data_IF_532329057366
#
_entry.id   IF_532329057366
#
_cell.length_a   1.000
_cell.length_b   1.000
_cell.length_c   1.000
_cell.angle_alpha   90.00
_cell.angle_beta   90.00
_cell.angle_gamma   90.00
#
_symmetry.space_group_name_H-M   'P 1'
#
loop_
_entity.id
_entity.type
_entity.pdbx_description
1 polymer ?
2 non-polymer ?
3 non-polymer ?
4 water ?
#
# COMPACT_ATOMS: atom_id res chain seq x y z
N UNK A 4 -27.19 7.09 -14.10
CA UNK A 4 -26.54 6.37 -12.94
C UNK A 4 -25.48 7.28 -12.29
N UNK A 5 -25.57 7.57 -10.98
CA UNK A 5 -24.63 8.48 -10.33
C UNK A 5 -23.26 7.80 -10.19
N UNK A 6 -22.19 8.59 -10.21
CA UNK A 6 -20.81 8.09 -10.00
C UNK A 6 -20.62 7.85 -8.51
N UNK A 7 -19.92 6.78 -8.11
CA UNK A 7 -19.77 6.49 -6.70
C UNK A 7 -18.86 7.48 -5.99
N UNK A 8 -19.11 7.65 -4.68
CA UNK A 8 -18.27 8.47 -3.76
C UNK A 8 -17.37 7.52 -2.96
N UNK A 9 -17.73 6.23 -2.95
CA UNK A 9 -17.08 5.16 -2.17
C UNK A 9 -17.03 3.89 -3.01
N UNK A 10 -15.94 3.11 -2.89
CA UNK A 10 -15.90 1.72 -3.44
C UNK A 10 -15.30 0.81 -2.36
N UNK A 11 -15.51 -0.48 -2.50
CA UNK A 11 -14.85 -1.45 -1.63
C UNK A 11 -13.84 -2.19 -2.48
N UNK A 12 -12.72 -2.46 -1.83
CA UNK A 12 -11.56 -3.11 -2.47
C UNK A 12 -11.18 -4.30 -1.60
N UNK A 13 -11.13 -5.46 -2.23
CA UNK A 13 -10.58 -6.71 -1.66
C UNK A 13 -9.10 -6.79 -2.04
N UNK A 14 -8.27 -6.99 -1.02
CA UNK A 14 -6.82 -7.28 -1.16
C UNK A 14 -6.60 -8.70 -0.64
N UNK A 15 -6.07 -9.60 -1.47
CA UNK A 15 -5.63 -10.93 -1.03
C UNK A 15 -4.14 -11.10 -1.19
N UNK A 16 -3.49 -11.78 -0.25
CA UNK A 16 -2.06 -12.18 -0.42
C UNK A 16 -1.96 -13.65 0.00
N UNK A 17 -1.36 -14.46 -0.87
CA UNK A 17 -1.20 -15.90 -0.61
C UNK A 17 0.10 -16.40 -1.20
N UNK A 18 0.98 -16.87 -0.34
CA UNK A 18 2.16 -17.65 -0.78
C UNK A 18 1.67 -19.08 -0.92
N UNK A 19 1.62 -19.54 -2.16
CA UNK A 19 0.97 -20.81 -2.55
C UNK A 19 1.92 -22.00 -2.35
N UNK A 20 3.18 -21.76 -1.95
CA UNK A 20 4.14 -22.83 -1.69
C UNK A 20 4.32 -23.76 -2.89
N UNK A 21 4.23 -23.21 -4.10
CA UNK A 21 4.55 -23.90 -5.37
C UNK A 21 3.56 -25.06 -5.63
N UNK A 22 2.40 -25.06 -4.96
CA UNK A 22 1.40 -26.14 -5.04
C UNK A 22 0.13 -25.58 -5.66
N UNK A 23 -0.57 -26.35 -6.51
CA UNK A 23 -1.87 -25.92 -7.02
C UNK A 23 -2.85 -25.70 -5.88
N UNK A 24 -3.81 -24.78 -6.04
CA UNK A 24 -4.82 -24.57 -5.01
C UNK A 24 -5.82 -25.71 -4.93
N UNK A 25 -6.59 -25.80 -3.82
CA UNK A 25 -7.65 -26.79 -3.72
C UNK A 25 -8.84 -26.34 -4.62
N UNK A 26 -9.85 -27.20 -4.75
CA UNK A 26 -10.95 -26.95 -5.71
C UNK A 26 -11.75 -25.72 -5.28
N UNK A 27 -11.85 -25.44 -3.99
CA UNK A 27 -12.64 -24.27 -3.51
C UNK A 27 -11.78 -23.32 -2.68
N UNK A 28 -11.76 -22.04 -3.07
CA UNK A 28 -10.99 -20.98 -2.35
C UNK A 28 -11.93 -19.80 -2.09
N UNK A 29 -13.24 -20.00 -2.15
CA UNK A 29 -14.23 -18.93 -1.95
C UNK A 29 -14.15 -18.24 -0.57
N UNK A 30 -13.73 -18.97 0.47
CA UNK A 30 -13.59 -18.42 1.85
C UNK A 30 -12.64 -17.22 1.83
N UNK A 31 -11.61 -17.26 0.99
CA UNK A 31 -10.63 -16.16 0.88
C UNK A 31 -11.36 -14.88 0.44
N UNK A 32 -12.12 -14.94 -0.63
CA UNK A 32 -12.76 -13.74 -1.22
C UNK A 32 -13.95 -13.30 -0.38
N UNK A 33 -14.44 -14.16 0.52
CA UNK A 33 -15.55 -13.82 1.44
C UNK A 33 -15.01 -13.33 2.79
N UNK A 34 -13.70 -13.24 2.98
CA UNK A 34 -13.11 -12.78 4.26
C UNK A 34 -13.64 -13.64 5.42
N UNK A 35 -13.62 -14.97 5.26
CA UNK A 35 -14.04 -15.95 6.29
C UNK A 35 -12.81 -16.67 6.86
N UNK A 36 -12.79 -16.87 8.18
CA UNK A 36 -11.74 -17.62 8.85
C UNK A 36 -11.46 -16.99 10.20
N UNK A 37 -10.20 -16.63 10.42
CA UNK A 37 -9.71 -16.03 11.69
C UNK A 37 -9.49 -14.53 11.50
N UNK A 38 -9.57 -13.78 12.59
CA UNK A 38 -9.25 -12.36 12.61
C UNK A 38 -10.48 -11.51 12.53
N UNK A 39 -10.36 -10.35 11.86
CA UNK A 39 -11.50 -9.46 11.59
C UNK A 39 -12.12 -9.98 10.28
N UNK A 40 -13.30 -10.59 10.41
CA UNK A 40 -13.99 -11.26 9.28
C UNK A 40 -15.21 -10.45 8.83
N UNK A 41 -15.65 -10.76 7.62
CA UNK A 41 -16.76 -10.03 6.98
C UNK A 41 -18.08 -10.67 7.44
N UNK A 42 -19.07 -9.83 7.69
CA UNK A 42 -20.44 -10.26 8.07
C UNK A 42 -21.03 -11.18 6.97
N UNK A 43 -21.66 -12.27 7.41
CA UNK A 43 -22.37 -13.25 6.52
C UNK A 43 -23.40 -12.52 5.65
N UNK A 44 -24.05 -11.47 6.17
CA UNK A 44 -25.12 -10.76 5.44
C UNK A 44 -24.56 -10.07 4.19
N UNK A 45 -23.23 -9.94 4.05
CA UNK A 45 -22.59 -9.26 2.91
C UNK A 45 -22.10 -10.25 1.86
N UNK A 46 -22.31 -11.55 2.05
CA UNK A 46 -21.67 -12.59 1.20
C UNK A 46 -22.01 -12.43 -0.28
N UNK A 47 -23.24 -11.99 -0.62
CA UNK A 47 -23.64 -11.86 -2.04
C UNK A 47 -23.23 -10.52 -2.64
N UNK A 48 -22.70 -9.60 -1.83
CA UNK A 48 -22.38 -8.23 -2.27
C UNK A 48 -20.99 -8.30 -2.86
N UNK A 49 -20.81 -8.01 -4.17
CA UNK A 49 -19.48 -8.02 -4.72
C UNK A 49 -18.71 -6.80 -4.23
N UNK A 50 -17.43 -6.97 -4.00
CA UNK A 50 -16.50 -5.83 -3.92
C UNK A 50 -16.43 -5.22 -5.31
N UNK A 51 -16.05 -3.95 -5.36
CA UNK A 51 -15.90 -3.23 -6.63
C UNK A 51 -14.64 -3.68 -7.36
N UNK A 52 -13.56 -3.89 -6.61
CA UNK A 52 -12.22 -4.25 -7.17
C UNK A 52 -11.67 -5.37 -6.29
N UNK A 53 -11.18 -6.45 -6.89
CA UNK A 53 -10.42 -7.53 -6.20
C UNK A 53 -8.98 -7.48 -6.68
N UNK A 54 -8.02 -7.41 -5.76
CA UNK A 54 -6.58 -7.37 -6.10
C UNK A 54 -6.00 -8.58 -5.41
N UNK A 55 -5.42 -9.49 -6.20
CA UNK A 55 -4.97 -10.84 -5.73
C UNK A 55 -3.46 -10.96 -5.94
N UNK A 56 -2.71 -10.98 -4.84
CA UNK A 56 -1.25 -11.12 -4.88
C UNK A 56 -0.94 -12.54 -4.54
N UNK A 57 -0.13 -13.16 -5.35
CA UNK A 57 0.41 -14.48 -4.99
C UNK A 57 1.94 -14.49 -5.02
N UNK A 58 2.48 -15.41 -4.24
CA UNK A 58 3.93 -15.72 -4.22
C UNK A 58 4.08 -17.23 -4.31
N UNK A 59 5.21 -17.65 -4.87
CA UNK A 59 5.47 -19.10 -5.10
C UNK A 59 4.27 -19.68 -5.85
N UNK A 60 3.78 -18.94 -6.84
CA UNK A 60 2.58 -19.31 -7.63
C UNK A 60 3.02 -20.24 -8.75
N UNK A 61 2.58 -21.51 -8.75
CA UNK A 61 3.02 -22.48 -9.78
C UNK A 61 2.19 -22.44 -11.07
N UNK A 62 1.12 -21.64 -11.10
CA UNK A 62 0.12 -21.68 -12.20
C UNK A 62 0.53 -20.73 -13.33
N UNK A 63 0.05 -21.01 -14.53
CA UNK A 63 0.09 -20.05 -15.65
C UNK A 63 -0.90 -18.92 -15.32
N UNK A 64 -0.74 -17.76 -15.95
CA UNK A 64 -1.68 -16.63 -15.76
C UNK A 64 -3.07 -17.13 -16.16
N UNK A 65 -3.15 -17.86 -17.27
CA UNK A 65 -4.43 -18.41 -17.77
C UNK A 65 -5.06 -19.31 -16.71
N UNK A 66 -4.31 -20.24 -16.12
CA UNK A 66 -4.87 -21.18 -15.12
C UNK A 66 -5.41 -20.40 -13.92
N UNK A 67 -4.67 -19.41 -13.45
CA UNK A 67 -5.05 -18.70 -12.20
C UNK A 67 -6.24 -17.78 -12.48
N UNK A 68 -6.19 -17.04 -13.57
CA UNK A 68 -7.34 -16.22 -14.01
C UNK A 68 -8.66 -17.01 -14.07
N UNK A 69 -8.60 -18.20 -14.67
CA UNK A 69 -9.74 -19.15 -14.75
C UNK A 69 -10.30 -19.39 -13.34
N UNK A 70 -9.42 -19.77 -12.41
CA UNK A 70 -9.81 -20.14 -11.03
C UNK A 70 -10.42 -18.92 -10.35
N UNK A 71 -9.78 -17.76 -10.51
CA UNK A 71 -10.27 -16.54 -9.83
C UNK A 71 -11.63 -16.13 -10.39
N UNK A 72 -11.78 -15.97 -11.69
CA UNK A 72 -13.08 -15.55 -12.28
C UNK A 72 -14.22 -16.51 -11.89
N UNK A 73 -13.98 -17.82 -11.99
CA UNK A 73 -14.96 -18.87 -11.60
C UNK A 73 -15.35 -18.67 -10.13
N UNK A 74 -14.37 -18.48 -9.26
CA UNK A 74 -14.57 -18.32 -7.79
C UNK A 74 -15.45 -17.09 -7.52
N UNK A 75 -15.17 -15.96 -8.18
CA UNK A 75 -15.98 -14.73 -7.99
C UNK A 75 -17.35 -14.94 -8.63
N UNK A 76 -17.42 -15.57 -9.79
CA UNK A 76 -18.74 -15.85 -10.41
C UNK A 76 -19.61 -16.71 -9.49
N UNK A 77 -19.04 -17.74 -8.87
CA UNK A 77 -19.78 -18.62 -7.96
C UNK A 77 -20.32 -17.82 -6.77
N UNK A 78 -19.51 -16.93 -6.20
CA UNK A 78 -19.84 -16.13 -4.98
C UNK A 78 -20.93 -15.11 -5.33
N UNK A 79 -20.79 -14.40 -6.45
CA UNK A 79 -21.47 -13.11 -6.72
C UNK A 79 -22.47 -13.24 -7.89
N UNK A 80 -22.34 -14.25 -8.74
CA UNK A 80 -23.07 -14.38 -10.03
C UNK A 80 -22.69 -13.21 -10.96
N UNK A 81 -21.54 -12.57 -10.73
CA UNK A 81 -21.02 -11.49 -11.59
C UNK A 81 -19.78 -12.00 -12.30
N UNK A 82 -19.68 -11.73 -13.60
CA UNK A 82 -18.49 -12.03 -14.41
C UNK A 82 -17.56 -10.81 -14.38
N UNK A 83 -16.46 -10.91 -13.65
CA UNK A 83 -15.53 -9.78 -13.41
C UNK A 83 -14.67 -9.57 -14.66
N UNK A 84 -14.29 -8.33 -14.91
CA UNK A 84 -13.37 -7.95 -16.00
C UNK A 84 -11.96 -7.93 -15.46
N UNK A 85 -11.02 -8.42 -16.28
CA UNK A 85 -9.58 -8.38 -15.96
C UNK A 85 -9.04 -6.99 -16.28
N UNK A 86 -8.61 -6.27 -15.24
CA UNK A 86 -8.00 -4.92 -15.38
C UNK A 86 -6.54 -5.08 -15.78
N UNK A 87 -5.85 -6.00 -15.10
CA UNK A 87 -4.40 -6.16 -15.25
C UNK A 87 -3.95 -7.45 -14.61
N UNK A 88 -2.91 -8.02 -15.17
CA UNK A 88 -2.20 -9.18 -14.57
C UNK A 88 -0.73 -8.99 -14.92
N UNK A 89 0.12 -9.19 -13.95
CA UNK A 89 1.57 -9.04 -14.11
C UNK A 89 2.28 -10.04 -13.21
N UNK A 90 3.25 -10.74 -13.78
CA UNK A 90 4.00 -11.81 -13.10
C UNK A 90 5.49 -11.53 -13.27
N UNK A 91 6.21 -11.65 -12.17
CA UNK A 91 7.70 -11.69 -12.16
C UNK A 91 8.04 -13.01 -11.50
N UNK A 92 8.63 -13.91 -12.26
CA UNK A 92 8.97 -15.27 -11.79
C UNK A 92 7.71 -15.90 -11.23
N UNK A 93 7.61 -16.11 -9.94
CA UNK A 93 6.46 -16.78 -9.30
C UNK A 93 5.70 -15.79 -8.41
N UNK A 94 5.89 -14.48 -8.62
CA UNK A 94 5.17 -13.41 -7.91
C UNK A 94 4.17 -12.80 -8.87
N UNK A 95 2.91 -12.75 -8.47
CA UNK A 95 1.88 -12.36 -9.44
C UNK A 95 0.87 -11.42 -8.78
N UNK A 96 0.37 -10.51 -9.59
CA UNK A 96 -0.76 -9.63 -9.18
C UNK A 96 -1.83 -9.72 -10.26
N UNK A 97 -3.07 -9.85 -9.81
CA UNK A 97 -4.29 -9.84 -10.67
C UNK A 97 -5.23 -8.78 -10.12
N UNK A 98 -5.74 -7.92 -11.01
CA UNK A 98 -6.77 -6.93 -10.67
C UNK A 98 -7.99 -7.22 -11.52
N UNK A 99 -9.09 -7.48 -10.80
CA UNK A 99 -10.42 -7.77 -11.37
C UNK A 99 -11.40 -6.70 -10.87
N UNK A 100 -12.31 -6.27 -11.74
CA UNK A 100 -13.33 -5.28 -11.36
C UNK A 100 -14.70 -5.63 -11.92
N UNK A 101 -15.75 -5.14 -11.25
CA UNK A 101 -17.16 -5.22 -11.72
C UNK A 101 -17.20 -4.73 -13.17
N UNK A 102 -18.01 -5.35 -14.06
CA UNK A 102 -18.12 -4.87 -15.44
C UNK A 102 -18.62 -3.42 -15.54
N UNK A 103 -19.40 -2.95 -14.58
CA UNK A 103 -19.92 -1.56 -14.59
C UNK A 103 -18.76 -0.56 -14.44
N UNK A 104 -17.58 -0.97 -13.97
CA UNK A 104 -16.43 -0.06 -13.71
C UNK A 104 -15.50 0.02 -14.91
N UNK A 105 -15.74 -0.80 -15.92
CA UNK A 105 -14.82 -0.87 -17.09
C UNK A 105 -14.46 0.52 -17.66
N UNK A 106 -15.44 1.41 -17.81
CA UNK A 106 -15.20 2.75 -18.41
C UNK A 106 -14.97 3.82 -17.34
N UNK A 107 -14.85 3.41 -16.06
CA UNK A 107 -14.38 4.30 -14.97
C UNK A 107 -12.87 4.12 -14.79
N UNK A 108 -12.33 3.04 -15.34
CA UNK A 108 -10.92 2.63 -15.09
C UNK A 108 -10.07 3.01 -16.29
N UNK A 109 -9.00 3.73 -16.06
CA UNK A 109 -8.07 4.13 -17.15
C UNK A 109 -6.62 4.21 -16.65
N UNK A 110 -5.68 4.51 -17.54
CA UNK A 110 -4.26 4.74 -17.21
C UNK A 110 -3.71 3.53 -16.44
N UNK A 111 -3.99 2.33 -16.92
CA UNK A 111 -3.56 1.09 -16.25
C UNK A 111 -2.07 0.93 -16.49
N UNK A 112 -1.29 0.81 -15.41
CA UNK A 112 0.18 0.63 -15.46
C UNK A 112 0.56 -0.63 -14.67
N UNK A 113 1.58 -1.35 -15.17
CA UNK A 113 2.15 -2.53 -14.47
C UNK A 113 3.63 -2.36 -14.47
N UNK A 114 4.28 -2.87 -13.44
CA UNK A 114 5.75 -2.89 -13.36
C UNK A 114 6.18 -3.96 -12.37
N UNK A 115 7.47 -4.25 -12.39
CA UNK A 115 8.10 -5.15 -11.40
C UNK A 115 9.45 -4.58 -11.02
N UNK A 116 9.94 -5.01 -9.86
CA UNK A 116 11.29 -4.75 -9.38
C UNK A 116 11.86 -6.08 -8.91
N UNK A 117 13.04 -6.41 -9.39
CA UNK A 117 13.84 -7.54 -8.89
C UNK A 117 14.78 -7.07 -7.80
N UNK A 118 14.75 -7.67 -6.62
CA UNK A 118 15.63 -7.23 -5.51
C UNK A 118 16.91 -8.09 -5.48
N UNK A 119 17.96 -7.55 -4.89
CA UNK A 119 19.23 -8.29 -4.68
C UNK A 119 20.20 -8.16 -5.85
N UNK A 120 21.42 -8.68 -5.67
CA UNK A 120 22.55 -8.63 -6.64
C UNK A 120 23.19 -10.03 -6.68
N UNK A 121 23.28 -10.65 -7.86
CA UNK A 121 23.95 -11.95 -8.13
C UNK A 121 23.28 -13.09 -7.34
N UNK A 122 23.92 -13.62 -6.29
CA UNK A 122 23.38 -14.61 -5.32
C UNK A 122 21.90 -14.34 -5.00
N UNK A 123 21.59 -13.09 -4.65
CA UNK A 123 20.33 -12.64 -4.01
C UNK A 123 19.31 -12.21 -5.08
N UNK A 124 19.75 -11.98 -6.33
CA UNK A 124 18.86 -11.71 -7.50
C UNK A 124 18.48 -13.06 -8.13
N UNK A 125 17.18 -13.34 -8.24
CA UNK A 125 16.68 -14.50 -9.02
C UNK A 125 15.31 -15.00 -8.59
N UNK A 126 14.81 -14.60 -7.41
CA UNK A 126 13.38 -14.95 -7.19
C UNK A 126 12.53 -14.01 -6.31
N UNK A 127 13.14 -13.03 -5.65
CA UNK A 127 12.44 -12.07 -4.75
C UNK A 127 12.28 -10.72 -5.47
N UNK A 128 11.25 -9.97 -5.10
CA UNK A 128 10.97 -8.68 -5.73
C UNK A 128 9.52 -8.34 -5.56
N UNK A 129 9.01 -7.52 -6.46
CA UNK A 129 7.63 -7.05 -6.36
C UNK A 129 7.04 -6.89 -7.73
N UNK A 130 5.74 -7.03 -7.80
CA UNK A 130 4.96 -6.60 -8.99
C UNK A 130 3.95 -5.55 -8.53
N UNK A 131 3.54 -4.69 -9.44
CA UNK A 131 2.55 -3.66 -9.12
C UNK A 131 1.64 -3.33 -10.26
N UNK A 132 0.50 -2.76 -9.87
CA UNK A 132 -0.52 -2.24 -10.79
C UNK A 132 -0.97 -0.87 -10.28
N UNK A 133 -1.12 0.09 -11.19
CA UNK A 133 -1.87 1.33 -10.89
C UNK A 133 -2.91 1.61 -11.98
N UNK A 134 -3.91 2.40 -11.61
CA UNK A 134 -4.89 2.93 -12.57
C UNK A 134 -5.62 4.09 -11.90
N UNK A 135 -6.36 4.81 -12.73
CA UNK A 135 -7.32 5.82 -12.28
C UNK A 135 -8.67 5.13 -12.17
N UNK A 136 -9.38 5.38 -11.09
CA UNK A 136 -10.82 5.08 -10.96
C UNK A 136 -11.52 6.44 -10.93
N UNK A 137 -12.14 6.85 -12.03
CA UNK A 137 -12.66 8.24 -12.16
C UNK A 137 -11.54 9.21 -11.73
N UNK A 138 -11.74 10.07 -10.74
CA UNK A 138 -10.76 11.11 -10.38
C UNK A 138 -9.74 10.65 -9.35
N UNK A 139 -9.75 9.36 -8.99
CA UNK A 139 -8.96 8.80 -7.88
C UNK A 139 -7.89 7.87 -8.44
N UNK A 140 -6.65 8.05 -8.02
CA UNK A 140 -5.49 7.18 -8.41
C UNK A 140 -5.32 6.07 -7.36
N UNK A 141 -5.16 4.83 -7.84
CA UNK A 141 -5.06 3.61 -7.01
C UNK A 141 -3.78 2.86 -7.38
N UNK A 142 -2.95 2.53 -6.40
CA UNK A 142 -1.75 1.71 -6.61
C UNK A 142 -1.78 0.49 -5.72
N UNK A 143 -1.19 -0.57 -6.22
CA UNK A 143 -1.21 -1.89 -5.58
C UNK A 143 0.14 -2.52 -5.80
N UNK A 144 0.77 -2.92 -4.70
CA UNK A 144 2.10 -3.58 -4.75
C UNK A 144 2.01 -4.94 -4.05
N UNK A 145 2.43 -5.98 -4.76
CA UNK A 145 2.58 -7.35 -4.20
C UNK A 145 4.09 -7.61 -4.13
N UNK A 146 4.65 -7.72 -2.94
CA UNK A 146 6.11 -7.97 -2.77
C UNK A 146 6.33 -9.30 -2.08
N UNK A 147 7.36 -10.01 -2.53
CA UNK A 147 7.89 -11.21 -1.84
C UNK A 147 9.28 -10.82 -1.38
N UNK A 148 9.45 -10.53 -0.09
CA UNK A 148 10.74 -10.03 0.41
C UNK A 148 11.61 -11.20 0.87
N UNK A 149 12.86 -10.88 1.17
CA UNK A 149 13.89 -11.87 1.56
C UNK A 149 13.37 -12.68 2.75
N UNK A 150 13.60 -13.98 2.76
CA UNK A 150 13.16 -14.89 3.84
C UNK A 150 14.25 -14.99 4.91
N UNK A 151 13.86 -15.52 6.06
CA UNK A 151 14.79 -15.92 7.12
C UNK A 151 14.68 -14.97 8.28
N UNK A 152 14.60 -15.50 9.48
CA UNK A 152 14.47 -14.69 10.70
C UNK A 152 15.61 -13.65 10.88
N UNK A 153 16.80 -13.98 10.40
CA UNK A 153 18.05 -13.19 10.62
C UNK A 153 18.14 -12.01 9.64
N UNK A 154 17.24 -11.93 8.65
CA UNK A 154 17.40 -10.99 7.49
C UNK A 154 16.41 -9.83 7.50
N UNK A 155 16.03 -9.32 8.66
CA UNK A 155 15.05 -8.21 8.67
C UNK A 155 15.67 -6.98 7.98
N UNK A 156 16.96 -6.74 8.14
CA UNK A 156 17.61 -5.57 7.49
C UNK A 156 17.50 -5.69 5.96
N UNK A 157 17.69 -6.90 5.43
CA UNK A 157 17.60 -7.21 3.97
C UNK A 157 16.16 -6.95 3.48
N UNK A 158 15.16 -7.31 4.29
CA UNK A 158 13.76 -7.00 3.97
C UNK A 158 13.59 -5.47 3.88
N UNK A 159 14.17 -4.72 4.82
CA UNK A 159 14.01 -3.25 4.85
C UNK A 159 14.63 -2.68 3.56
N UNK A 160 15.75 -3.23 3.15
CA UNK A 160 16.46 -2.78 1.93
C UNK A 160 15.61 -3.14 0.72
N UNK A 161 14.99 -4.33 0.71
CA UNK A 161 14.12 -4.77 -0.40
C UNK A 161 12.99 -3.75 -0.55
N UNK A 162 12.33 -3.43 0.57
CA UNK A 162 11.26 -2.41 0.60
C UNK A 162 11.74 -1.09 -0.06
N UNK A 163 12.89 -0.59 0.37
CA UNK A 163 13.36 0.71 -0.17
C UNK A 163 13.62 0.59 -1.68
N UNK A 164 14.22 -0.52 -2.12
CA UNK A 164 14.47 -0.72 -3.58
C UNK A 164 13.16 -0.77 -4.36
N UNK A 165 12.16 -1.47 -3.83
CA UNK A 165 10.85 -1.56 -4.52
C UNK A 165 10.23 -0.16 -4.62
N UNK A 166 10.22 0.55 -3.48
CA UNK A 166 9.70 1.93 -3.30
C UNK A 166 10.35 2.84 -4.35
N UNK A 167 11.67 2.77 -4.46
CA UNK A 167 12.47 3.65 -5.36
C UNK A 167 12.19 3.34 -6.82
N UNK A 168 12.15 2.08 -7.20
CA UNK A 168 12.30 1.70 -8.63
C UNK A 168 10.99 1.22 -9.29
N UNK A 169 9.93 0.95 -8.54
CA UNK A 169 8.67 0.51 -9.17
C UNK A 169 8.04 1.71 -9.89
N UNK A 170 7.86 1.61 -11.19
CA UNK A 170 7.46 2.74 -12.07
C UNK A 170 5.97 2.63 -12.35
N UNK A 171 5.17 3.18 -11.46
CA UNK A 171 3.71 3.15 -11.60
C UNK A 171 3.20 4.58 -11.55
N UNK A 172 1.97 4.78 -11.95
CA UNK A 172 1.26 6.06 -11.83
C UNK A 172 1.80 7.05 -12.83
N UNK A 173 1.59 8.34 -12.55
CA UNK A 173 1.73 9.43 -13.54
C UNK A 173 3.22 9.76 -13.63
N UNK A 174 3.90 9.43 -14.73
CA UNK A 174 5.36 9.68 -14.91
C UNK A 174 5.67 11.18 -14.82
N UNK A 175 4.71 12.13 -15.03
CA UNK A 175 4.95 13.59 -14.87
C UNK A 175 5.26 13.94 -13.42
N UNK A 176 4.89 13.04 -12.48
CA UNK A 176 5.18 13.23 -11.03
C UNK A 176 6.63 12.83 -10.75
N UNK A 177 7.56 13.38 -11.53
CA UNK A 177 8.94 12.86 -11.62
C UNK A 177 9.68 12.92 -10.29
N UNK A 178 9.49 13.88 -9.36
CA UNK A 178 10.18 13.85 -8.08
C UNK A 178 9.62 12.80 -7.11
N UNK A 179 8.47 12.20 -7.44
CA UNK A 179 7.69 11.41 -6.45
C UNK A 179 7.84 9.93 -6.76
N UNK A 180 8.09 9.15 -5.71
CA UNK A 180 8.03 7.68 -5.79
C UNK A 180 6.59 7.19 -5.55
N UNK A 181 6.38 5.88 -5.61
CA UNK A 181 5.01 5.32 -5.48
C UNK A 181 4.38 5.69 -4.14
N UNK A 182 5.15 6.06 -3.10
CA UNK A 182 4.55 6.39 -1.78
C UNK A 182 3.87 7.77 -1.82
N UNK A 183 4.00 8.53 -2.91
CA UNK A 183 3.29 9.83 -3.08
C UNK A 183 2.42 9.89 -4.34
N UNK A 184 2.38 8.89 -5.21
CA UNK A 184 1.72 9.04 -6.53
C UNK A 184 0.22 8.72 -6.50
N UNK A 185 -0.31 8.15 -5.42
CA UNK A 185 -1.66 7.56 -5.41
C UNK A 185 -2.51 8.11 -4.26
N UNK A 186 -3.77 8.39 -4.55
CA UNK A 186 -4.76 8.69 -3.49
C UNK A 186 -4.74 7.56 -2.45
N UNK A 187 -4.71 6.31 -2.92
CA UNK A 187 -4.69 5.11 -2.05
C UNK A 187 -3.65 4.15 -2.60
N UNK A 188 -2.71 3.75 -1.74
CA UNK A 188 -1.65 2.78 -2.08
C UNK A 188 -1.79 1.61 -1.12
N UNK A 189 -1.94 0.43 -1.66
CA UNK A 189 -2.01 -0.84 -0.89
C UNK A 189 -0.73 -1.61 -1.18
N UNK A 190 -0.05 -2.02 -0.13
CA UNK A 190 1.21 -2.78 -0.26
C UNK A 190 1.04 -4.05 0.58
N UNK A 191 1.18 -5.18 -0.05
CA UNK A 191 0.87 -6.49 0.57
C UNK A 191 1.90 -7.48 0.02
N UNK A 192 1.86 -8.66 0.60
CA UNK A 192 2.61 -9.80 0.07
C UNK A 192 3.15 -10.67 1.17
N UNK A 193 4.06 -11.55 0.78
CA UNK A 193 4.85 -12.34 1.75
C UNK A 193 6.04 -11.45 2.10
N UNK A 194 5.82 -10.58 3.08
CA UNK A 194 6.86 -9.61 3.52
C UNK A 194 7.92 -10.32 4.35
N UNK A 195 7.63 -11.51 4.87
CA UNK A 195 8.63 -12.45 5.43
C UNK A 195 9.23 -11.96 6.74
N UNK A 196 8.62 -10.97 7.40
CA UNK A 196 9.03 -10.59 8.76
C UNK A 196 8.55 -11.65 9.76
N UNK A 197 9.38 -11.94 10.74
CA UNK A 197 9.20 -13.08 11.65
C UNK A 197 8.97 -12.60 13.07
N UNK A 198 8.49 -13.54 13.88
CA UNK A 198 8.36 -13.38 15.35
C UNK A 198 9.72 -13.71 15.93
N UNK A 199 10.45 -12.69 16.37
CA UNK A 199 11.85 -12.78 16.84
C UNK A 199 11.85 -13.19 18.31
N UNK A 200 11.77 -14.50 18.57
CA UNK A 200 11.88 -15.08 19.91
C UNK A 200 12.91 -16.19 19.79
N UNK A 201 13.52 -16.67 20.91
CA UNK A 201 14.49 -17.75 20.81
C UNK A 201 13.81 -19.00 20.25
N UNK A 202 14.57 -19.79 19.47
CA UNK A 202 14.07 -20.98 18.74
C UNK A 202 13.60 -22.06 19.72
N UNK A 203 14.16 -22.10 20.93
CA UNK A 203 13.78 -23.05 22.00
C UNK A 203 12.46 -22.63 22.68
N UNK A 204 11.94 -21.44 22.36
CA UNK A 204 10.56 -21.03 22.75
C UNK A 204 9.48 -21.56 21.76
N UNK A 205 9.84 -22.35 20.74
CA UNK A 205 8.88 -22.74 19.69
C UNK A 205 7.62 -23.34 20.30
N UNK A 206 7.74 -24.29 21.22
CA UNK A 206 6.53 -25.00 21.72
C UNK A 206 5.72 -24.02 22.55
N UNK A 207 6.38 -23.11 23.26
CA UNK A 207 5.70 -22.04 24.03
C UNK A 207 4.91 -21.17 23.07
N UNK A 208 5.53 -20.78 21.96
CA UNK A 208 4.81 -19.94 20.95
C UNK A 208 3.56 -20.66 20.42
N UNK A 209 3.70 -21.94 20.10
CA UNK A 209 2.56 -22.77 19.65
C UNK A 209 1.42 -22.82 20.67
N UNK A 210 1.75 -22.96 21.95
CA UNK A 210 0.73 -23.03 23.02
C UNK A 210 0.06 -21.65 23.19
N UNK A 211 0.80 -20.55 22.98
CA UNK A 211 0.18 -19.20 22.97
C UNK A 211 -0.83 -19.14 21.80
N UNK A 212 -0.43 -19.60 20.62
CA UNK A 212 -1.33 -19.58 19.42
C UNK A 212 -2.60 -20.39 19.69
N UNK A 213 -2.51 -21.56 20.29
CA UNK A 213 -3.67 -22.43 20.58
C UNK A 213 -4.62 -21.75 21.56
N UNK A 214 -4.12 -20.89 22.43
CA UNK A 214 -4.91 -20.11 23.41
C UNK A 214 -5.41 -18.80 22.79
N UNK A 215 -5.11 -18.55 21.51
CA UNK A 215 -5.42 -17.27 20.82
C UNK A 215 -4.89 -16.07 21.63
N UNK A 216 -3.70 -16.18 22.19
CA UNK A 216 -3.06 -15.12 23.01
C UNK A 216 -1.91 -14.64 22.15
N UNK A 217 -2.17 -13.64 21.32
CA UNK A 217 -1.18 -13.22 20.28
C UNK A 217 -0.35 -12.03 20.79
N UNK A 218 -0.66 -11.45 21.95
CA UNK A 218 -0.09 -10.14 22.36
C UNK A 218 1.43 -10.24 22.56
N UNK A 219 1.90 -11.26 23.28
CA UNK A 219 3.34 -11.41 23.58
C UNK A 219 4.03 -11.89 22.30
N UNK A 220 3.29 -12.37 21.30
CA UNK A 220 3.95 -12.72 20.00
C UNK A 220 4.08 -11.46 19.13
N UNK A 221 3.00 -10.67 18.98
CA UNK A 221 3.03 -9.43 18.16
C UNK A 221 4.08 -8.44 18.69
N UNK A 222 4.32 -8.42 20.00
CA UNK A 222 5.33 -7.50 20.58
C UNK A 222 6.73 -7.87 20.05
N UNK A 223 6.93 -9.05 19.45
CA UNK A 223 8.24 -9.48 18.88
C UNK A 223 8.17 -9.59 17.35
N UNK A 224 7.03 -9.28 16.75
CA UNK A 224 6.89 -9.28 15.28
C UNK A 224 7.87 -8.25 14.71
N UNK A 225 8.71 -8.68 13.78
CA UNK A 225 9.76 -7.79 13.25
C UNK A 225 9.15 -6.67 12.40
N UNK A 226 8.04 -6.86 11.70
CA UNK A 226 7.49 -5.76 10.89
C UNK A 226 6.99 -4.66 11.85
N UNK A 227 6.26 -5.02 12.90
CA UNK A 227 5.75 -4.04 13.88
C UNK A 227 6.94 -3.33 14.54
N UNK A 228 7.96 -4.06 14.99
CA UNK A 228 9.08 -3.43 15.73
C UNK A 228 9.90 -2.57 14.76
N UNK A 229 10.18 -3.04 13.55
CA UNK A 229 10.93 -2.21 12.58
C UNK A 229 10.14 -0.94 12.23
N UNK A 230 8.83 -1.08 12.01
CA UNK A 230 7.93 0.07 11.74
C UNK A 230 7.98 1.07 12.91
N UNK A 231 8.01 0.59 14.15
CA UNK A 231 7.93 1.49 15.34
C UNK A 231 9.25 2.26 15.48
N UNK A 232 10.36 1.71 14.98
CA UNK A 232 11.68 2.41 14.98
C UNK A 232 11.89 3.15 13.64
N UNK A 233 10.86 3.22 12.80
CA UNK A 233 10.84 4.00 11.54
C UNK A 233 11.90 3.46 10.58
N UNK A 234 12.08 2.16 10.55
CA UNK A 234 13.11 1.53 9.69
C UNK A 234 12.50 1.12 8.35
N UNK A 235 11.18 1.03 8.30
CA UNK A 235 10.47 0.49 7.12
C UNK A 235 9.01 0.95 7.19
N UNK A 236 8.38 1.05 6.03
CA UNK A 236 6.94 1.36 5.88
C UNK A 236 6.56 2.62 6.68
N UNK A 237 7.43 3.63 6.72
CA UNK A 237 7.09 4.91 7.37
C UNK A 237 5.85 5.51 6.68
N UNK A 238 4.87 5.92 7.48
CA UNK A 238 3.62 6.61 7.06
C UNK A 238 2.64 5.64 6.42
N UNK A 239 2.87 4.33 6.55
CA UNK A 239 1.88 3.28 6.20
C UNK A 239 1.12 2.84 7.44
N UNK A 240 -0.10 2.34 7.25
CA UNK A 240 -1.00 1.81 8.30
C UNK A 240 -1.14 0.30 8.14
N UNK A 241 -1.44 -0.41 9.23
CA UNK A 241 -1.82 -1.82 9.18
C UNK A 241 -2.92 -1.95 10.21
N UNK A 242 -3.95 -2.73 9.88
CA UNK A 242 -5.05 -3.09 10.81
C UNK A 242 -4.44 -3.96 11.92
N UNK A 243 -5.05 -3.93 13.12
CA UNK A 243 -4.63 -4.79 14.23
C UNK A 243 -4.73 -6.25 13.78
N UNK A 244 -3.71 -7.04 14.10
CA UNK A 244 -3.70 -8.48 13.77
C UNK A 244 -4.42 -9.27 14.86
N UNK A 245 -5.45 -10.03 14.50
CA UNK A 245 -6.26 -10.81 15.49
C UNK A 245 -6.43 -12.26 14.99
N UNK A 246 -5.57 -12.71 14.06
CA UNK A 246 -5.54 -14.07 13.49
C UNK A 246 -4.20 -14.71 13.81
N UNK A 247 -4.17 -16.04 13.83
CA UNK A 247 -2.96 -16.80 14.18
C UNK A 247 -1.91 -16.54 13.10
N UNK A 248 -0.63 -16.68 13.44
CA UNK A 248 0.44 -16.66 12.44
C UNK A 248 0.09 -17.54 11.22
N UNK A 249 0.38 -17.03 10.02
CA UNK A 249 -0.05 -17.65 8.75
C UNK A 249 1.05 -18.54 8.17
N UNK A 250 2.16 -18.71 8.90
CA UNK A 250 3.35 -19.47 8.45
C UNK A 250 4.01 -20.05 9.71
N UNK A 251 4.64 -21.22 9.69
CA UNK A 251 4.76 -22.17 8.62
C UNK A 251 3.99 -23.42 9.01
N UNK A 252 2.99 -23.76 8.22
CA UNK A 252 2.07 -24.89 8.51
C UNK A 252 2.57 -26.15 7.80
N UNK A 253 2.32 -27.30 8.41
CA UNK A 253 2.29 -28.59 7.68
C UNK A 253 1.16 -28.49 6.63
N UNK A 254 1.40 -28.97 5.42
CA UNK A 254 0.35 -28.95 4.38
C UNK A 254 -0.77 -29.94 4.72
N UNK A 255 -1.99 -29.65 4.22
CA UNK A 255 -3.20 -30.51 4.23
C UNK A 255 -3.86 -30.53 5.61
N UNK A 256 -3.37 -29.77 6.58
CA UNK A 256 -4.07 -29.52 7.86
C UNK A 256 -3.74 -28.08 8.24
N UNK A 257 -4.42 -27.48 9.21
CA UNK A 257 -3.88 -26.27 9.88
C UNK A 257 -3.59 -26.58 11.35
N UNK A 258 -3.46 -27.85 11.72
CA UNK A 258 -3.38 -28.24 13.15
C UNK A 258 -1.93 -28.21 13.62
N UNK A 259 -0.96 -28.08 12.71
CA UNK A 259 0.48 -28.18 13.05
C UNK A 259 1.31 -27.10 12.37
N UNK A 260 2.11 -26.40 13.17
CA UNK A 260 3.19 -25.51 12.69
C UNK A 260 4.44 -26.35 12.50
N UNK A 261 5.01 -26.31 11.30
CA UNK A 261 6.26 -27.00 10.95
C UNK A 261 7.40 -26.01 11.10
N UNK A 262 8.00 -25.94 12.29
CA UNK A 262 9.02 -24.90 12.55
C UNK A 262 10.47 -25.40 12.63
N UNK A 263 10.67 -26.72 12.75
CA UNK A 263 12.01 -27.34 13.00
C UNK A 263 12.90 -27.13 11.77
N UNK A 264 14.22 -27.05 11.98
CA UNK A 264 15.19 -26.89 10.87
C UNK A 264 15.30 -28.23 10.15
N UNK A 265 15.37 -28.16 8.82
CA UNK A 265 15.37 -29.32 7.89
C UNK A 265 16.35 -28.99 6.76
N UNK A 266 16.90 -30.00 6.08
CA UNK A 266 17.73 -29.70 4.89
C UNK A 266 16.96 -28.76 3.95
N UNK A 267 15.66 -29.02 3.75
CA UNK A 267 14.80 -28.26 2.83
C UNK A 267 14.70 -26.77 3.26
N UNK A 268 14.92 -26.42 4.52
CA UNK A 268 14.86 -24.99 4.97
C UNK A 268 16.25 -24.37 5.03
N UNK A 269 17.28 -25.04 4.49
CA UNK A 269 18.65 -24.58 4.68
C UNK A 269 19.07 -24.66 6.13
N UNK A 270 18.51 -25.60 6.88
CA UNK A 270 18.78 -25.80 8.33
C UNK A 270 18.42 -24.52 9.13
N UNK A 271 17.35 -23.84 8.70
CA UNK A 271 16.77 -22.63 9.35
C UNK A 271 15.46 -22.99 10.05
N UNK A 272 15.29 -22.51 11.28
CA UNK A 272 14.02 -22.61 11.99
C UNK A 272 13.07 -21.61 11.35
N UNK A 273 11.81 -21.99 11.31
CA UNK A 273 10.71 -21.12 10.87
C UNK A 273 9.71 -21.06 12.02
N UNK A 274 10.03 -20.32 13.06
CA UNK A 274 9.06 -20.12 14.17
C UNK A 274 7.80 -19.52 13.55
N UNK A 275 6.61 -19.86 14.07
CA UNK A 275 5.36 -19.29 13.60
C UNK A 275 5.44 -17.77 13.51
N UNK A 276 5.02 -17.25 12.35
CA UNK A 276 5.20 -15.81 12.05
C UNK A 276 4.06 -15.28 11.19
N UNK A 277 3.88 -13.97 11.27
CA UNK A 277 2.92 -13.25 10.40
C UNK A 277 3.70 -12.77 9.18
N UNK A 278 4.01 -13.71 8.29
CA UNK A 278 4.76 -13.36 7.05
C UNK A 278 3.92 -12.54 6.09
N UNK A 279 2.62 -12.75 6.12
CA UNK A 279 1.69 -12.39 5.03
C UNK A 279 0.80 -11.24 5.44
N UNK A 280 0.97 -10.08 4.82
CA UNK A 280 0.53 -8.80 5.41
C UNK A 280 -0.09 -7.89 4.36
N UNK A 281 -0.94 -6.99 4.84
CA UNK A 281 -1.55 -5.94 4.00
C UNK A 281 -1.40 -4.60 4.73
N UNK A 282 -0.74 -3.66 4.10
CA UNK A 282 -0.60 -2.27 4.61
C UNK A 282 -1.10 -1.29 3.58
N UNK A 283 -1.39 -0.07 4.01
CA UNK A 283 -1.86 0.98 3.08
C UNK A 283 -1.39 2.35 3.50
N UNK A 284 -1.41 3.24 2.52
CA UNK A 284 -1.11 4.67 2.72
C UNK A 284 -2.03 5.43 1.78
N UNK A 285 -2.89 6.27 2.34
CA UNK A 285 -3.78 7.15 1.58
C UNK A 285 -3.40 8.60 1.86
N UNK A 286 -3.69 9.46 0.92
CA UNK A 286 -3.49 10.91 1.05
C UNK A 286 -4.26 11.41 2.27
N UNK A 287 -3.74 12.48 2.92
CA UNK A 287 -4.40 13.00 4.10
C UNK A 287 -5.88 13.32 3.89
N UNK A 288 -6.69 12.96 4.88
CA UNK A 288 -8.14 13.31 4.99
C UNK A 288 -8.92 12.73 3.81
N UNK A 289 -8.44 11.62 3.25
CA UNK A 289 -9.28 10.80 2.34
C UNK A 289 -9.85 9.64 3.16
N UNK A 290 -11.11 9.30 2.90
CA UNK A 290 -11.79 8.18 3.60
C UNK A 290 -11.13 6.87 3.21
N UNK A 291 -10.65 6.12 4.19
CA UNK A 291 -10.21 4.72 3.96
C UNK A 291 -10.42 4.01 5.27
N UNK A 292 -11.21 2.94 5.25
CA UNK A 292 -11.54 2.18 6.49
C UNK A 292 -11.31 0.70 6.18
N UNK A 293 -10.46 0.05 6.96
CA UNK A 293 -10.31 -1.41 6.88
C UNK A 293 -11.55 -2.08 7.49
N UNK A 294 -12.23 -2.90 6.67
CA UNK A 294 -13.50 -3.61 7.01
C UNK A 294 -13.20 -5.05 7.45
N UNK A 295 -12.10 -5.65 6.96
CA UNK A 295 -11.72 -7.04 7.32
C UNK A 295 -10.21 -7.16 7.23
N UNK A 296 -9.65 -8.03 8.05
CA UNK A 296 -8.22 -8.36 8.01
C UNK A 296 -8.08 -9.67 8.73
N UNK A 297 -7.79 -10.72 7.97
CA UNK A 297 -7.81 -12.06 8.57
C UNK A 297 -7.16 -13.09 7.72
N UNK A 298 -7.28 -14.34 8.12
CA UNK A 298 -6.70 -15.44 7.34
C UNK A 298 -7.74 -16.56 7.19
N UNK A 299 -7.65 -17.31 6.11
CA UNK A 299 -8.57 -18.46 5.91
C UNK A 299 -8.08 -19.63 6.76
N UNK A 300 -9.01 -20.51 7.12
CA UNK A 300 -8.78 -21.73 7.94
C UNK A 300 -8.89 -23.01 7.10
N UNK A 301 -9.48 -22.93 5.91
CA UNK A 301 -9.91 -24.12 5.13
C UNK A 301 -9.09 -24.31 3.84
N UNK A 302 -8.05 -23.53 3.57
CA UNK A 302 -7.22 -23.63 2.34
C UNK A 302 -5.84 -24.06 2.82
N UNK A 303 -5.44 -25.31 2.53
CA UNK A 303 -4.34 -26.01 3.23
C UNK A 303 -3.30 -26.58 2.25
N UNK A 304 -3.33 -26.18 0.97
CA UNK A 304 -2.38 -26.70 -0.05
C UNK A 304 -0.98 -26.14 0.16
N UNK A 305 -0.85 -24.99 0.84
CA UNK A 305 0.43 -24.31 1.05
C UNK A 305 0.85 -24.40 2.51
N UNK A 306 2.11 -24.12 2.77
CA UNK A 306 2.64 -23.93 4.14
C UNK A 306 2.29 -22.53 4.66
N UNK A 307 1.67 -21.70 3.84
CA UNK A 307 1.07 -20.40 4.27
C UNK A 307 -0.43 -20.49 4.17
N UNK A 308 -1.14 -19.81 5.05
CA UNK A 308 -2.59 -19.56 4.85
C UNK A 308 -2.77 -18.23 4.12
N UNK A 309 -3.74 -18.18 3.19
CA UNK A 309 -4.16 -16.92 2.57
C UNK A 309 -4.55 -15.86 3.61
N UNK A 310 -4.26 -14.62 3.28
CA UNK A 310 -4.69 -13.44 4.07
C UNK A 310 -5.57 -12.60 3.17
N UNK A 311 -6.65 -12.07 3.77
CA UNK A 311 -7.57 -11.11 3.15
C UNK A 311 -7.57 -9.82 3.94
N UNK A 312 -7.79 -8.73 3.22
CA UNK A 312 -8.15 -7.42 3.80
C UNK A 312 -9.14 -6.75 2.85
N UNK A 313 -10.15 -6.10 3.41
CA UNK A 313 -11.10 -5.30 2.60
C UNK A 313 -11.13 -3.88 3.15
N UNK A 314 -11.37 -2.97 2.24
CA UNK A 314 -11.39 -1.54 2.56
C UNK A 314 -12.57 -0.85 1.89
N UNK A 315 -13.17 0.11 2.60
CA UNK A 315 -13.94 1.22 1.99
C UNK A 315 -12.94 2.30 1.60
N UNK A 316 -13.00 2.77 0.36
CA UNK A 316 -12.07 3.82 -0.11
C UNK A 316 -12.88 4.92 -0.77
N UNK A 317 -12.64 6.15 -0.33
CA UNK A 317 -13.23 7.34 -0.93
C UNK A 317 -12.71 7.53 -2.34
N UNK A 318 -13.62 7.86 -3.26
CA UNK A 318 -13.32 8.12 -4.68
C UNK A 318 -14.09 9.39 -5.08
N UNK A 319 -13.55 10.08 -6.08
CA UNK A 319 -14.11 11.34 -6.60
C UNK A 319 -14.45 11.12 -8.08
N UNK A 320 -15.32 11.99 -8.60
CA UNK A 320 -15.82 11.97 -10.00
C UNK A 320 -14.75 12.54 -10.94
N UNK A 321 -14.94 12.38 -12.24
CA UNK A 321 -14.09 13.00 -13.30
C UNK A 321 -14.69 14.38 -13.64
N UNK A 322 -14.38 15.39 -12.83
CA UNK A 322 -15.00 16.74 -12.87
C UNK A 322 -14.74 17.50 -14.18
N UNK A 323 -15.83 18.01 -14.78
CA UNK A 323 -15.83 18.99 -15.91
C UNK A 323 -16.61 20.24 -15.50
N UNK A 324 -16.06 21.42 -15.79
CA UNK A 324 -16.77 22.72 -15.67
C UNK A 324 -16.72 23.44 -17.03
N UNK A 325 -17.33 24.62 -17.08
CA UNK A 325 -17.36 25.56 -18.24
C UNK A 325 -15.91 25.88 -18.61
N UNK A 326 -15.07 26.01 -17.57
CA UNK A 326 -13.66 26.46 -17.65
C UNK A 326 -12.77 25.20 -17.74
N UNK A 327 -12.16 24.79 -16.62
CA UNK A 327 -11.32 23.58 -16.61
C UNK A 327 -12.15 22.31 -16.74
N UNK A 328 -11.57 21.20 -17.26
CA UNK A 328 -10.23 21.20 -17.85
C UNK A 328 -10.02 21.95 -19.19
N UNK A 329 -8.78 22.35 -19.44
CA UNK A 329 -8.30 23.06 -20.65
C UNK A 329 -8.14 24.54 -20.45
N UNK A 330 -8.35 25.03 -19.24
CA UNK A 330 -8.05 26.43 -18.86
C UNK A 330 -8.13 26.54 -17.32
N UNK A 331 -7.79 27.71 -16.79
CA UNK A 331 -7.93 28.01 -15.33
C UNK A 331 -9.35 28.50 -15.05
N UNK A 332 -9.73 28.44 -13.78
CA UNK A 332 -10.96 29.07 -13.23
C UNK A 332 -10.47 30.21 -12.30
N UNK A 333 -10.49 31.45 -12.80
CA UNK A 333 -9.90 32.62 -12.11
C UNK A 333 -10.61 32.87 -10.77
N UNK A 334 -11.67 32.13 -10.44
CA UNK A 334 -12.39 32.24 -9.14
C UNK A 334 -11.73 31.33 -8.10
N UNK A 335 -10.78 30.49 -8.54
CA UNK A 335 -9.98 29.60 -7.68
C UNK A 335 -8.57 30.12 -7.48
N UNK A 336 -8.03 30.03 -6.26
CA UNK A 336 -6.58 30.24 -6.02
C UNK A 336 -6.15 29.56 -4.72
N UNK A 337 -4.89 29.17 -4.69
CA UNK A 337 -4.23 28.56 -3.50
C UNK A 337 -3.00 29.40 -3.17
N UNK A 338 -3.02 30.03 -2.01
CA UNK A 338 -1.88 30.84 -1.49
C UNK A 338 -1.29 30.18 -0.25
N UNK A 339 0.03 30.32 -0.16
CA UNK A 339 0.91 29.82 0.93
C UNK A 339 1.54 31.01 1.66
N UNK A 340 1.39 31.06 2.98
CA UNK A 340 1.91 32.13 3.86
C UNK A 340 2.87 31.50 4.88
N UNK A 341 3.88 32.26 5.33
CA UNK A 341 4.78 31.94 6.45
C UNK A 341 5.28 30.48 6.33
N UNK A 342 5.69 30.06 5.14
CA UNK A 342 6.10 28.65 4.86
C UNK A 342 7.60 28.47 5.01
N UNK A 343 7.98 27.36 5.59
CA UNK A 343 9.42 26.99 5.66
C UNK A 343 9.55 25.49 5.70
N UNK A 344 10.59 25.01 5.04
CA UNK A 344 11.02 23.60 5.05
C UNK A 344 12.09 23.48 6.12
N UNK A 345 12.12 22.36 6.83
CA UNK A 345 13.21 22.01 7.78
C UNK A 345 13.81 20.74 7.23
N UNK A 346 15.10 20.73 6.91
CA UNK A 346 15.73 19.57 6.27
C UNK A 346 16.83 19.02 7.16
N UNK A 347 16.98 17.71 7.18
CA UNK A 347 18.04 17.02 7.95
C UNK A 347 19.37 17.03 7.18
N UNK A 348 19.39 17.53 5.97
CA UNK A 348 20.61 17.57 5.12
C UNK A 348 21.75 18.33 5.82
N UNK A 349 22.98 17.86 5.60
CA UNK A 349 24.22 18.53 6.08
C UNK A 349 24.71 19.48 4.99
N UNK A 350 24.11 19.44 3.80
CA UNK A 350 24.57 20.19 2.61
C UNK A 350 24.19 21.67 2.74
N UNK A 351 24.82 22.49 1.91
CA UNK A 351 24.53 23.94 1.69
C UNK A 351 24.49 24.18 0.18
N UNK A 352 23.29 24.08 -0.40
CA UNK A 352 22.88 24.53 -1.75
C UNK A 352 21.64 25.41 -1.53
N UNK A 353 21.27 26.24 -2.50
CA UNK A 353 19.95 26.89 -2.45
C UNK A 353 18.88 25.81 -2.75
N UNK A 354 17.67 26.02 -2.26
CA UNK A 354 16.53 25.11 -2.54
C UNK A 354 15.35 25.88 -3.12
N UNK A 355 14.58 25.21 -3.99
CA UNK A 355 13.26 25.70 -4.44
C UNK A 355 12.22 24.60 -4.26
N UNK A 356 10.94 24.95 -4.37
CA UNK A 356 9.81 24.00 -4.29
C UNK A 356 9.23 23.76 -5.69
N UNK A 357 8.74 22.54 -5.90
CA UNK A 357 7.78 22.22 -6.98
C UNK A 357 6.45 21.83 -6.37
N UNK A 358 5.36 22.40 -6.89
CA UNK A 358 3.99 22.03 -6.52
C UNK A 358 3.43 21.19 -7.67
N UNK A 359 2.99 19.96 -7.39
CA UNK A 359 2.33 19.08 -8.38
C UNK A 359 0.94 18.72 -7.92
N UNK A 360 -0.03 18.85 -8.81
CA UNK A 360 -1.43 18.44 -8.52
C UNK A 360 -2.19 18.32 -9.82
N UNK A 361 -3.12 17.35 -9.87
CA UNK A 361 -4.09 17.16 -10.98
C UNK A 361 -4.97 18.41 -11.12
N UNK A 362 -5.09 19.21 -10.05
CA UNK A 362 -5.92 20.46 -10.06
C UNK A 362 -5.18 21.62 -10.73
N UNK A 363 -3.91 21.43 -11.13
CA UNK A 363 -3.10 22.45 -11.85
C UNK A 363 -2.89 22.00 -13.29
N UNK A 364 -2.73 22.95 -14.20
CA UNK A 364 -2.51 22.61 -15.63
C UNK A 364 -1.17 21.93 -15.76
N UNK A 365 -0.17 22.38 -15.01
CA UNK A 365 1.14 21.72 -14.89
C UNK A 365 1.80 22.18 -13.60
N UNK A 366 2.88 21.52 -13.24
CA UNK A 366 3.55 21.78 -11.94
C UNK A 366 4.10 23.20 -11.94
N UNK A 367 4.31 23.68 -10.73
CA UNK A 367 4.72 25.09 -10.49
C UNK A 367 6.03 25.06 -9.70
N UNK A 368 7.02 25.84 -10.16
CA UNK A 368 8.38 25.91 -9.56
C UNK A 368 8.54 27.27 -8.86
N UNK A 369 8.80 27.25 -7.54
CA UNK A 369 8.94 28.47 -6.72
C UNK A 369 10.30 29.11 -7.02
N UNK A 370 10.44 30.35 -6.56
CA UNK A 370 11.75 31.01 -6.33
C UNK A 370 12.52 30.21 -5.28
N UNK A 371 13.83 30.34 -5.29
CA UNK A 371 14.70 29.80 -4.21
C UNK A 371 14.29 30.41 -2.86
N UNK A 372 14.29 29.59 -1.83
CA UNK A 372 14.06 30.06 -0.45
C UNK A 372 15.33 30.61 0.17
N UNK A 373 15.22 31.12 1.39
CA UNK A 373 16.36 31.71 2.13
C UNK A 373 16.78 30.77 3.26
N UNK A 374 17.98 30.20 3.13
CA UNK A 374 18.59 29.27 4.12
C UNK A 374 18.93 30.05 5.40
N UNK A 375 18.50 29.52 6.55
CA UNK A 375 18.93 29.95 7.90
C UNK A 375 19.37 28.69 8.66
N UNK A 376 20.12 28.88 9.74
CA UNK A 376 20.57 27.82 10.69
C UNK A 376 19.46 27.57 11.71
N UNK A 377 19.05 26.31 11.88
CA UNK A 377 18.17 25.89 13.01
C UNK A 377 18.94 25.87 14.32
N UNK A 378 18.24 26.06 15.44
CA UNK A 378 18.84 26.18 16.80
C UNK A 378 19.43 24.84 17.28
N UNK A 379 19.04 23.72 16.65
CA UNK A 379 19.48 22.35 17.02
C UNK A 379 20.28 21.73 15.85
N UNK A 380 20.90 22.56 15.00
CA UNK A 380 21.76 22.12 13.87
C UNK A 380 21.10 22.18 12.49
N UNK A 381 19.75 22.09 12.41
CA UNK A 381 18.96 21.82 11.18
C UNK A 381 19.20 22.88 10.09
N UNK A 382 18.96 22.54 8.82
CA UNK A 382 18.79 23.58 7.78
C UNK A 382 17.32 24.00 7.73
N UNK A 383 17.06 25.30 7.82
CA UNK A 383 15.68 25.87 7.68
C UNK A 383 15.68 26.66 6.39
N UNK A 384 14.78 26.32 5.48
CA UNK A 384 14.63 27.05 4.20
C UNK A 384 13.36 27.88 4.31
N UNK A 385 13.52 29.21 4.36
CA UNK A 385 12.40 30.16 4.50
C UNK A 385 11.92 30.56 3.11
N UNK A 386 10.62 30.45 2.89
CA UNK A 386 9.88 30.92 1.70
C UNK A 386 9.02 32.15 2.09
N UNK A 387 8.72 32.33 3.36
CA UNK A 387 7.83 33.40 3.89
C UNK A 387 6.53 33.49 3.11
N UNK A 388 6.40 34.55 2.30
CA UNK A 388 5.20 34.98 1.53
C UNK A 388 5.57 35.05 0.05
N UNK A 389 6.71 34.45 -0.31
CA UNK A 389 7.32 34.55 -1.65
C UNK A 389 6.75 33.46 -2.58
N UNK A 390 6.02 32.46 -2.05
CA UNK A 390 5.57 31.30 -2.86
C UNK A 390 4.51 31.74 -3.86
N UNK A 391 4.53 31.22 -5.10
CA UNK A 391 3.56 31.64 -6.12
C UNK A 391 2.12 31.30 -5.70
N UNK A 392 1.18 32.01 -6.31
CA UNK A 392 -0.27 31.78 -6.17
C UNK A 392 -0.63 30.67 -7.15
N UNK A 393 -1.19 29.55 -6.67
CA UNK A 393 -1.49 28.41 -7.58
C UNK A 393 -2.90 28.63 -8.14
N UNK A 394 -3.04 28.32 -9.43
CA UNK A 394 -4.22 28.62 -10.26
C UNK A 394 -4.89 27.30 -10.62
N UNK A 395 -5.89 26.84 -9.83
CA UNK A 395 -6.55 25.58 -10.13
C UNK A 395 -7.42 25.70 -11.39
N UNK A 396 -7.61 24.58 -12.06
CA UNK A 396 -8.37 24.42 -13.34
C UNK A 396 -9.87 24.57 -13.08
N UNK A 397 -10.31 24.28 -11.87
CA UNK A 397 -11.75 24.26 -11.45
C UNK A 397 -11.84 24.93 -10.09
N UNK A 398 -12.80 25.84 -9.89
CA UNK A 398 -12.91 26.64 -8.66
C UNK A 398 -14.01 26.07 -7.77
N UNK A 399 -14.84 25.19 -8.29
CA UNK A 399 -15.99 24.62 -7.54
C UNK A 399 -15.40 24.00 -6.28
N UNK A 400 -15.92 24.35 -5.08
CA UNK A 400 -15.40 23.78 -3.84
C UNK A 400 -15.66 22.28 -3.71
N UNK A 401 -16.70 21.75 -4.36
CA UNK A 401 -17.00 20.28 -4.32
C UNK A 401 -15.89 19.50 -5.05
N UNK A 402 -15.15 20.16 -5.91
CA UNK A 402 -13.93 19.59 -6.54
C UNK A 402 -12.71 19.94 -5.69
N UNK A 403 -12.48 21.24 -5.48
CA UNK A 403 -11.15 21.74 -5.04
C UNK A 403 -10.86 21.23 -3.62
N UNK A 404 -11.86 21.16 -2.75
CA UNK A 404 -11.60 20.73 -1.35
C UNK A 404 -11.18 19.25 -1.31
N UNK A 405 -11.45 18.48 -2.37
CA UNK A 405 -11.10 17.03 -2.42
C UNK A 405 -9.71 16.82 -3.00
N UNK A 406 -8.99 17.88 -3.35
CA UNK A 406 -7.69 17.75 -4.04
C UNK A 406 -6.53 17.76 -3.05
N UNK A 407 -5.33 17.49 -3.56
CA UNK A 407 -4.08 17.45 -2.77
C UNK A 407 -2.98 18.12 -3.58
N UNK A 408 -2.03 18.73 -2.87
CA UNK A 408 -0.82 19.33 -3.47
C UNK A 408 0.39 18.52 -3.02
N UNK A 409 1.08 17.94 -3.99
CA UNK A 409 2.37 17.27 -3.73
C UNK A 409 3.44 18.35 -3.75
N UNK A 410 4.38 18.25 -2.82
CA UNK A 410 5.47 19.25 -2.68
C UNK A 410 6.79 18.52 -2.73
N UNK A 411 7.67 18.95 -3.65
CA UNK A 411 9.08 18.52 -3.64
C UNK A 411 9.96 19.73 -3.32
N UNK A 412 10.93 19.57 -2.43
CA UNK A 412 11.99 20.59 -2.24
C UNK A 412 13.24 20.10 -2.96
N UNK A 413 13.75 20.90 -3.90
CA UNK A 413 14.83 20.50 -4.83
C UNK A 413 16.06 21.41 -4.65
N UNK A 414 17.24 20.83 -4.80
CA UNK A 414 18.51 21.56 -4.89
C UNK A 414 18.55 22.35 -6.20
N UNK A 415 18.86 23.64 -6.13
CA UNK A 415 19.06 24.49 -7.33
C UNK A 415 20.26 23.97 -8.14
N UNK A 416 21.25 23.37 -7.47
CA UNK A 416 22.53 22.97 -8.10
C UNK A 416 22.35 21.69 -8.91
N UNK A 417 21.58 20.73 -8.40
CA UNK A 417 21.47 19.37 -8.99
C UNK A 417 20.06 19.08 -9.51
N UNK A 418 19.06 19.87 -9.11
CA UNK A 418 17.62 19.64 -9.37
C UNK A 418 17.18 18.28 -8.81
N UNK A 419 17.86 17.81 -7.79
CA UNK A 419 17.43 16.55 -7.16
C UNK A 419 16.52 16.88 -5.97
N UNK A 420 15.42 16.02 -5.85
CA UNK A 420 14.51 16.22 -4.68
C UNK A 420 15.23 15.79 -3.41
N UNK A 421 15.19 16.64 -2.38
CA UNK A 421 15.67 16.29 -1.02
C UNK A 421 14.52 15.89 -0.10
N UNK A 422 13.28 16.04 -0.55
CA UNK A 422 12.12 15.72 0.30
C UNK A 422 10.82 15.90 -0.47
N UNK A 423 9.90 15.01 -0.22
CA UNK A 423 8.58 15.00 -0.89
C UNK A 423 7.51 14.86 0.19
N UNK A 424 6.37 15.52 -0.03
CA UNK A 424 5.25 15.42 0.91
C UNK A 424 3.96 15.80 0.24
N UNK A 425 2.87 15.83 0.99
CA UNK A 425 1.52 16.02 0.45
C UNK A 425 0.67 16.82 1.44
N UNK A 426 -0.04 17.81 0.91
CA UNK A 426 -0.96 18.72 1.65
C UNK A 426 -2.38 18.53 1.12
N UNK A 427 -3.34 18.25 1.99
CA UNK A 427 -4.78 18.13 1.64
C UNK A 427 -5.38 19.52 1.52
N UNK A 428 -6.26 19.70 0.56
CA UNK A 428 -7.06 20.94 0.44
C UNK A 428 -8.42 20.80 1.15
N UNK A 429 -8.60 19.73 1.93
CA UNK A 429 -9.83 19.48 2.73
C UNK A 429 -9.79 20.36 3.98
N UNK A 430 -9.91 21.68 3.80
CA UNK A 430 -9.70 22.67 4.88
C UNK A 430 -10.95 22.88 5.71
N UNK A 431 -10.77 23.35 6.92
CA UNK A 431 -11.87 23.71 7.86
C UNK A 431 -12.61 24.94 7.34
N UNK A 432 -12.00 25.74 6.49
CA UNK A 432 -12.51 27.04 6.02
C UNK A 432 -11.84 27.44 4.73
N UNK A 433 -12.52 28.23 3.91
CA UNK A 433 -11.92 28.91 2.73
C UNK A 433 -11.72 30.39 3.07
N UNK A 434 -10.86 31.05 2.31
CA UNK A 434 -10.61 32.51 2.42
C UNK A 434 -10.09 32.78 3.84
N UNK A 435 -9.42 31.81 4.46
CA UNK A 435 -9.01 31.84 5.89
C UNK A 435 -7.59 31.28 5.99
N UNK A 436 -6.70 31.96 6.71
CA UNK A 436 -5.30 31.46 6.91
C UNK A 436 -5.34 30.28 7.87
N UNK A 437 -4.85 29.12 7.45
CA UNK A 437 -4.98 27.88 8.24
C UNK A 437 -3.63 27.19 8.22
N UNK A 438 -3.20 26.58 9.34
CA UNK A 438 -1.92 25.90 9.35
C UNK A 438 -1.95 24.69 8.39
N UNK A 439 -0.84 24.46 7.71
CA UNK A 439 -0.59 23.23 6.94
C UNK A 439 0.73 22.62 7.40
N UNK A 440 0.86 21.33 7.15
CA UNK A 440 2.01 20.54 7.63
C UNK A 440 2.08 19.29 6.77
N UNK A 441 3.29 18.92 6.35
CA UNK A 441 3.58 17.53 5.90
C UNK A 441 5.00 17.16 6.30
N UNK A 442 5.23 15.90 6.70
CA UNK A 442 6.60 15.38 6.77
C UNK A 442 7.13 15.33 5.33
N UNK A 443 8.44 15.33 5.21
CA UNK A 443 9.12 15.23 3.90
C UNK A 443 9.92 13.95 3.94
N UNK A 444 9.84 13.16 2.87
CA UNK A 444 10.63 11.92 2.78
C UNK A 444 11.40 11.94 1.47
N UNK A 445 12.41 11.10 1.39
CA UNK A 445 13.11 10.85 0.10
C UNK A 445 13.56 9.40 0.14
N UNK A 446 13.23 8.64 -0.91
CA UNK A 446 13.36 7.17 -0.93
C UNK A 446 12.66 6.61 0.31
N UNK A 447 11.57 7.25 0.73
CA UNK A 447 10.69 6.73 1.79
C UNK A 447 11.26 6.90 3.19
N UNK A 448 12.38 7.63 3.33
CA UNK A 448 13.05 7.95 4.62
C UNK A 448 12.75 9.40 4.97
N UNK A 449 12.50 9.68 6.24
CA UNK A 449 12.27 11.07 6.72
C UNK A 449 13.50 11.96 6.46
N UNK A 450 13.29 13.07 5.77
CA UNK A 450 14.37 14.02 5.41
C UNK A 450 14.07 15.42 5.94
N UNK A 451 12.90 15.63 6.53
CA UNK A 451 12.51 16.99 6.93
C UNK A 451 11.03 17.16 7.11
N UNK A 452 10.64 18.42 7.12
CA UNK A 452 9.25 18.87 7.32
C UNK A 452 8.97 20.09 6.48
N UNK A 453 7.71 20.25 6.12
CA UNK A 453 7.23 21.49 5.49
C UNK A 453 6.00 21.97 6.24
N UNK A 454 6.03 23.22 6.64
CA UNK A 454 4.90 23.77 7.41
C UNK A 454 4.74 25.25 7.07
N UNK A 455 3.56 25.75 7.32
CA UNK A 455 3.22 27.13 6.99
C UNK A 455 1.74 27.30 7.11
N UNK A 456 1.23 28.22 6.33
CA UNK A 456 -0.21 28.51 6.34
C UNK A 456 -0.67 28.47 4.89
N UNK A 457 -1.93 28.12 4.71
CA UNK A 457 -2.60 28.12 3.40
C UNK A 457 -3.81 29.06 3.49
N UNK A 458 -4.21 29.55 2.27
CA UNK A 458 -5.43 30.36 2.09
C UNK A 458 -6.02 29.88 0.77
N UNK A 459 -7.16 29.25 0.84
CA UNK A 459 -7.82 28.64 -0.33
C UNK A 459 -9.05 29.46 -0.70
N UNK A 460 -9.08 29.92 -1.95
CA UNK A 460 -10.23 30.62 -2.58
C UNK A 460 -10.96 29.64 -3.50
N UNK A 461 -12.26 29.43 -3.30
CA UNK A 461 -13.12 28.65 -4.21
C UNK A 461 -14.17 29.61 -4.75
N UNK A 462 -15.04 29.12 -5.62
CA UNK A 462 -16.15 29.90 -6.22
C UNK A 462 -17.21 30.22 -5.17
N UNK A 463 -17.22 29.56 -4.02
CA UNK A 463 -18.28 29.77 -2.99
C UNK A 463 -17.75 30.63 -1.84
X LIG B 1 0.72 7.13 13.37
X LIG B 1 1.34 4.68 13.22
X LIG B 1 1.62 4.78 14.64
X LIG B 1 0.64 5.57 15.32
X LIG B 1 0.56 7.00 14.80
X LIG B 1 2.58 2.41 14.94
X LIG B 1 4.64 1.64 14.01
X LIG B 1 2.29 1.13 15.38
X LIG B 1 0.34 9.42 13.46
X LIG B 1 4.36 0.35 14.45
X LIG B 1 3.19 0.08 15.14
X LIG B 1 0.03 8.03 12.89
X LIG B 1 0.59 5.88 12.64
X LIG B 1 3.75 2.67 14.26
X LIG B 1 1.14 0.88 16.05
X LIG B 1 1.60 3.45 15.24
X LIG C 1 -10.56 2.73 -21.36
X LIG C 1 -8.90 0.90 -20.95
X LIG C 1 -9.88 0.30 -20.09
X LIG C 1 -11.20 0.46 -20.63
X LIG C 1 -11.57 1.93 -20.69
X LIG C 1 -10.26 -1.91 -18.88
X LIG C 1 -11.41 -2.16 -16.77
X LIG C 1 -10.34 -3.28 -19.09
X LIG C 1 -12.02 4.41 -21.93
X LIG C 1 -11.50 -3.54 -16.99
X LIG C 1 -10.95 -4.10 -18.15
X LIG C 1 -10.75 3.94 -21.22
X LIG C 1 -9.17 2.39 -21.12
X LIG C 1 -10.79 -1.34 -17.72
X LIG C 1 -9.81 -3.78 -20.25
X LIG C 1 -9.60 -1.12 -19.92
X LIG D 1 -8.69 12.09 -5.33
X LIG D 1 -9.96 11.31 -5.40
X LIG D 1 -8.63 12.66 -3.67
X LIG D 1 -9.02 13.67 -6.08
X LIG E 1 -2.62 14.44 -7.14
X LIG E 1 -3.29 15.67 -7.69
X LIG E 1 -1.31 14.12 -8.32
X LIG E 1 -1.58 15.00 -5.83
X LIG F 1 3.02 12.71 3.96
X LIG F 1 3.03 12.27 2.53
X LIG F 1 2.65 11.29 4.96
X LIG F 1 1.50 13.56 4.25
#
# INVERSE_FOLDING_TARGET
SMEQPEPDMITIFIGTWNMGNAPPPKKITSWFLSKGQGKTRDDSADYIPHDIYVIGTQEDPLSEKEWLEILKHSLQEITSVTFKTVAIHTLWNIRIVVLAKPEHENRISHICTDNVKTGIANTLGNKGAVGVSFMFNGTSLGFVNSHLTSGSEKKLRRNQNYMNILRFLALGDKKLSPFNITHRFTHLFWFGDLNYRVDLPTWEAETIIQKIKQQQYADLLSHDQLLTERREQKVFLHFEEEEITFAPTYRFERLTRDKYAYTKQKATGMKYNLPSWCDRVLWKSYPLVHVVCQSYGSTSDIMTSDHSPVFATFEAGVTSQFVSKNGPGTVDSQGQIEFLRCYATLKTKSQTKFYLEFHSSCLESFVKSQEGENEEGSEGELVVKFGETLPKLKPIISDPEYLLDQHILISIKSSDSDESYGEGCIALRLEATETQLPIYTPLTHHGELTGHFQGEIKLQTSQ
NVY N1 C4 C5 C6 C7 C8 C10 C13 C1 C11 C12 C2 C3 C9 F1 N2
NVY N1 C4 C5 C6 C7 C8 C10 C13 C1 C11 C12 C2 C3 C9 F1 N2
DMS S O C1 C2
DMS S O C1 C2
DMS S O C1 C2
#
